data_IF_165054402903
#
_entry.id   IF_165054402903
#
_cell.length_a   1.000
_cell.length_b   1.000
_cell.length_c   1.000
_cell.angle_alpha   90.00
_cell.angle_beta   90.00
_cell.angle_gamma   90.00
#
_symmetry.space_group_name_H-M   'P 1'
#
loop_
_entity.id
_entity.type
_entity.pdbx_description
1 polymer ?
#
# COMPACT_ATOMS: atom_id res chain seq x y z
N UNK A 1 -6.45 0.42 -31.33
CA UNK A 1 -5.63 1.26 -30.37
C UNK A 1 -4.91 0.30 -29.81
N UNK A 2 -3.13 0.53 -30.31
CA UNK A 2 -2.25 -0.59 -29.49
C UNK A 2 -2.32 -0.78 -28.48
N UNK A 3 -2.35 -1.90 -28.15
CA UNK A 3 -1.66 -1.83 -26.35
C UNK A 3 -0.76 -1.44 -26.39
N UNK A 4 -0.24 -0.61 -25.00
CA UNK A 4 0.94 -0.29 -24.83
C UNK A 4 1.52 -0.92 -23.77
N UNK A 5 2.28 -2.03 -24.07
CA UNK A 5 2.96 -2.89 -22.54
C UNK A 5 3.15 -1.80 -22.06
N UNK A 6 2.39 -1.84 -20.82
CA UNK A 6 2.68 -0.73 -19.70
C UNK A 6 4.08 -0.63 -18.99
N UNK A 7 4.57 -2.41 -19.37
CA UNK A 7 5.94 -2.37 -18.77
C UNK A 7 7.32 -2.43 -19.54
N UNK A 8 7.16 -1.44 -20.51
CA UNK A 8 7.91 -1.32 -21.63
C UNK A 8 9.05 -0.43 -21.08
N UNK A 9 8.68 0.58 -20.35
CA UNK A 9 9.31 1.88 -19.78
C UNK A 9 8.64 2.39 -18.42
N UNK A 10 9.67 3.35 -17.65
CA UNK A 10 8.90 3.61 -16.47
C UNK A 10 7.57 4.65 -16.79
N UNK A 11 7.75 5.61 -17.88
CA UNK A 11 6.75 6.58 -17.92
C UNK A 11 5.26 5.78 -18.30
N UNK A 12 5.72 4.76 -19.24
CA UNK A 12 4.25 3.61 -19.61
C UNK A 12 3.70 3.27 -18.81
N UNK A 13 4.60 2.65 -17.24
CA UNK A 13 3.71 2.16 -16.33
C UNK A 13 2.95 3.00 -15.43
N UNK A 14 4.22 4.61 -15.12
CA UNK A 14 3.59 5.69 -14.64
C UNK A 14 1.84 6.02 -15.12
N UNK A 15 2.20 6.42 -16.48
CA UNK A 15 0.58 6.29 -17.31
C UNK A 15 -0.28 5.26 -16.73
N UNK A 16 -0.19 4.20 -17.43
CA UNK A 16 -0.75 3.19 -16.92
C UNK A 16 -1.35 3.34 -15.14
N UNK A 17 -0.52 2.99 -14.23
CA UNK A 17 -1.28 3.12 -13.37
C UNK A 17 -1.78 4.25 -12.33
N UNK A 18 -1.56 5.68 -13.56
CA UNK A 18 -2.79 6.82 -13.33
C UNK A 18 -4.33 5.93 -13.73
N UNK A 19 -3.96 5.71 -14.66
CA UNK A 19 -5.89 4.89 -15.48
C UNK A 19 -6.01 3.70 -14.24
N UNK A 20 -5.22 3.01 -13.77
CA UNK A 20 -5.81 2.21 -12.59
C UNK A 20 -6.23 2.58 -10.96
N UNK A 21 -5.49 3.80 -11.17
CA UNK A 21 -5.76 5.17 -10.37
C UNK A 21 -7.59 5.24 -10.41
N UNK A 22 -7.93 5.76 -11.99
CA UNK A 22 -9.29 6.00 -11.73
C UNK A 22 -10.22 4.98 -11.90
N UNK A 23 -9.60 3.54 -12.42
CA UNK A 23 -10.52 2.51 -12.31
C UNK A 23 -10.94 1.38 -10.90
N UNK A 24 -9.73 1.85 -10.09
CA UNK A 24 -9.55 1.54 -8.49
C UNK A 24 -9.08 0.26 -8.70
N UNK A 25 -8.45 -0.57 -9.96
CA UNK A 25 -7.63 -1.71 -10.01
C UNK A 25 -5.96 -1.19 -9.21
N UNK A 26 -5.85 -0.23 -8.82
CA UNK A 26 -4.30 0.04 -8.32
C UNK A 26 -4.04 -1.02 -7.25
N UNK A 27 -5.36 -1.40 -6.10
CA UNK A 27 -5.06 -2.14 -5.13
C UNK A 27 -4.94 -3.53 -5.12
N UNK A 28 -5.41 -4.16 -6.07
CA UNK A 28 -4.98 -4.94 -6.98
C UNK A 28 -3.74 -5.75 -7.32
N UNK A 29 -3.20 -4.46 -7.58
CA UNK A 29 -1.69 -5.19 -8.24
C UNK A 29 -0.49 -4.64 -7.04
N UNK A 30 -0.92 -3.60 -6.02
CA UNK A 30 -0.31 -3.58 -4.83
C UNK A 30 -0.04 -5.29 -4.16
N UNK A 31 -1.38 -5.44 -3.98
CA UNK A 31 -1.78 -6.62 -3.40
C UNK A 31 -0.40 -8.12 -3.97
N UNK A 32 -0.61 -7.94 -5.06
CA UNK A 32 0.71 -8.79 -5.91
C UNK A 32 1.72 -8.67 -5.82
N UNK A 33 2.16 -7.54 -5.96
CA UNK A 33 3.71 -6.88 -5.16
C UNK A 33 3.91 -7.50 -3.91
N UNK A 34 3.05 -6.98 -3.09
CA UNK A 34 3.15 -7.56 -1.40
C UNK A 34 3.06 -9.02 -1.27
N UNK A 35 2.29 -9.65 -1.65
CA UNK A 35 2.04 -11.01 -1.52
C UNK A 35 3.59 -11.66 -2.42
N UNK A 36 3.46 -11.72 -3.78
CA UNK A 36 4.72 -12.46 -4.63
C UNK A 36 6.23 -11.97 -4.61
N UNK A 37 6.78 -10.29 -4.18
CA UNK A 37 7.27 -9.89 -4.27
C UNK A 37 8.15 -9.52 -3.05
N UNK A 38 7.38 -9.28 -2.08
CA UNK A 38 7.87 -9.24 -1.05
C UNK A 38 7.83 -10.62 -0.15
N UNK A 39 7.34 -11.74 -0.74
CA UNK A 39 6.93 -12.74 0.03
C UNK A 39 6.29 -12.90 1.45
N UNK A 40 5.36 -11.63 1.74
CA UNK A 40 4.44 -11.62 3.00
C UNK A 40 3.12 -12.11 2.51
N UNK A 41 2.78 -12.60 3.63
CA UNK A 41 1.63 -13.45 3.65
C UNK A 41 0.86 -12.40 4.44
N UNK A 42 -0.75 -12.04 4.29
CA UNK A 42 -1.45 -11.35 4.28
C UNK A 42 -2.13 -12.61 5.34
N UNK A 43 -2.15 -11.59 6.50
CA UNK A 43 -2.37 -12.78 8.02
C UNK A 43 -3.93 -11.89 8.13
N UNK A 44 -4.37 -10.44 8.00
CA UNK A 44 -5.47 -9.72 8.06
C UNK A 44 -5.99 -8.51 6.81
N UNK A 45 -7.13 -8.73 6.42
CA UNK A 45 -7.67 -8.22 5.27
C UNK A 45 -8.55 -6.90 5.82
N UNK A 46 -8.48 -5.84 5.42
CA UNK A 46 -10.02 -4.41 5.48
C UNK A 46 -11.27 -5.89 5.52
N UNK A 47 -12.07 -5.56 6.33
CA UNK A 47 -13.55 -6.15 6.74
C UNK A 47 -13.39 -7.61 7.34
N UNK A 48 -11.99 -8.37 7.65
CA UNK A 48 -12.12 -9.30 8.27
C UNK A 48 -11.42 -9.82 9.42
N UNK A 49 -11.44 -10.14 10.59
CA UNK A 49 -10.68 -10.65 11.49
C UNK A 49 -11.10 -9.36 13.17
N UNK A 50 -10.59 -9.62 13.86
CA UNK A 50 -10.61 -8.65 15.20
C UNK A 50 -10.45 -7.38 14.61
N UNK A 51 -9.54 -6.70 14.00
CA UNK A 51 -9.30 -5.75 13.40
C UNK A 51 -9.77 -5.17 12.39
N UNK A 52 -10.77 -5.65 11.54
CA UNK A 52 -10.90 -5.54 10.06
C UNK A 52 -12.39 -5.00 10.22
N UNK A 53 -12.59 -3.83 11.33
CA UNK A 53 -13.64 -2.75 10.80
C UNK A 53 -14.22 -2.46 9.58
N UNK A 54 -15.33 -1.64 9.32
CA UNK A 54 -15.92 -1.94 8.12
C UNK A 54 -15.58 -0.36 7.90
N UNK A 55 -14.49 0.44 7.11
CA UNK A 55 -13.87 1.56 7.04
C UNK A 55 -12.45 1.64 7.07
N UNK A 56 -12.01 0.50 7.31
CA UNK A 56 -9.99 0.57 7.58
C UNK A 56 -9.64 -0.30 7.04
N UNK A 57 -8.50 0.50 5.78
CA UNK A 57 -7.71 -0.17 5.18
C UNK A 57 -6.38 -0.87 5.17
N UNK A 58 -6.14 -1.23 6.47
CA UNK A 58 -4.65 -1.90 7.24
C UNK A 58 -5.21 -3.28 6.22
N UNK A 59 -4.33 -3.79 5.74
CA UNK A 59 -3.76 -4.81 5.35
C UNK A 59 -2.75 -5.20 6.13
N UNK A 60 -2.78 -6.44 7.34
CA UNK A 60 -1.79 -6.92 8.40
C UNK A 60 -1.12 -7.76 7.32
N UNK A 61 0.16 -7.93 7.48
CA UNK A 61 1.45 -9.19 6.93
C UNK A 61 2.05 -9.41 7.84
N UNK A 62 2.35 -10.89 7.49
CA UNK A 62 3.40 -11.40 8.26
C UNK A 62 4.78 -11.94 7.33
N UNK A 63 5.81 -11.87 8.01
CA UNK A 63 6.71 -12.15 7.09
C UNK A 63 6.88 -13.63 7.48
N UNK A 64 7.12 -14.79 6.58
CA UNK A 64 6.38 -16.14 7.40
C UNK A 64 8.21 -16.85 7.70
N UNK A 65 9.27 -16.25 7.51
CA UNK A 65 10.33 -16.70 7.86
C UNK A 65 11.04 -16.00 9.06
N UNK A 66 11.01 -14.79 9.57
CA UNK A 66 11.64 -13.84 10.55
C UNK A 66 9.82 -13.96 11.40
N UNK A 67 8.78 -14.01 11.03
CA UNK A 67 8.07 -13.53 12.06
C UNK A 67 7.92 -11.93 12.57
N UNK A 68 8.70 -11.14 11.33
CA UNK A 68 8.86 -9.87 11.89
C UNK A 68 7.04 -9.23 11.33
N UNK A 69 6.41 -8.17 11.58
CA UNK A 69 5.08 -7.96 11.05
C UNK A 69 4.87 -6.33 10.13
N UNK A 70 4.51 -6.01 8.91
CA UNK A 70 4.19 -5.25 8.46
C UNK A 70 2.95 -4.94 8.24
N UNK A 71 2.19 -3.52 8.22
CA UNK A 71 1.01 -3.43 7.93
C UNK A 71 1.10 -2.46 6.52
N UNK A 72 0.35 -2.98 5.28
CA UNK A 72 0.30 -1.64 4.59
C UNK A 72 -1.48 -0.70 4.46
N UNK A 73 -1.79 0.52 4.26
CA UNK A 73 -2.49 0.93 4.25
C UNK A 73 -2.86 1.29 3.16
N UNK A 74 -3.92 0.97 2.45
CA UNK A 74 -3.71 1.55 0.66
C UNK A 74 -5.14 2.24 0.73
N UNK A 75 -5.03 3.40 0.44
CA UNK A 75 -5.74 4.94 0.38
C UNK A 75 -5.81 5.10 -1.42
N UNK A 76 -7.30 5.10 -1.59
CA UNK A 76 -8.01 5.55 -3.32
C UNK A 76 -7.67 6.85 -2.59
N UNK A 77 -7.42 8.04 -3.99
CA UNK A 77 -7.53 9.80 -3.43
C UNK A 77 -6.19 9.94 -3.39
N UNK A 78 -5.87 11.16 -2.52
CA UNK A 78 -4.44 12.05 -2.46
C UNK A 78 -4.65 11.97 -1.10
N UNK A 79 -2.82 12.20 -0.53
CA UNK A 79 -2.76 12.35 0.83
C UNK A 79 -3.49 13.11 1.57
N UNK A 80 -3.91 14.58 1.21
CA UNK A 80 -4.43 15.33 2.29
C UNK A 80 -5.89 14.81 2.46
N UNK A 81 -6.77 14.70 1.18
CA UNK A 81 -7.82 14.07 1.16
C UNK A 81 -8.50 13.16 2.57
N UNK A 82 -7.35 12.17 2.40
CA UNK A 82 -7.41 10.92 3.38
C UNK A 82 -6.39 10.88 4.95
N UNK A 83 -5.73 12.04 5.06
CA UNK A 83 -4.69 12.06 6.08
C UNK A 83 -5.36 12.09 7.74
N UNK A 84 -6.84 12.88 7.78
CA UNK A 84 -7.83 13.07 8.74
C UNK A 84 -8.61 12.16 8.85
N UNK A 85 -9.19 12.36 10.17
CA UNK A 85 -10.70 11.38 10.31
C UNK A 85 -10.57 10.09 11.21
N UNK A 86 -11.79 9.49 10.94
CA UNK A 86 -12.01 8.25 11.78
C UNK A 86 -11.18 7.22 11.25
N UNK A 87 -11.29 7.38 9.63
CA UNK A 87 -10.54 6.19 8.70
C UNK A 87 -9.83 6.90 7.80
N UNK A 88 -9.08 7.97 8.63
CA UNK A 88 -7.74 8.48 8.10
C UNK A 88 -6.36 8.04 8.08
N UNK A 89 -5.29 8.18 7.90
CA UNK A 89 -3.98 7.62 7.23
C UNK A 89 -3.41 8.07 8.80
N UNK A 90 -3.83 9.11 8.91
CA UNK A 90 -2.98 9.08 10.52
C UNK A 90 -3.24 7.97 11.96
N UNK A 91 -4.80 8.03 11.74
CA UNK A 91 -5.66 7.12 12.92
C UNK A 91 -5.06 5.79 12.47
N UNK A 92 -5.38 5.38 11.07
CA UNK A 92 -4.78 4.12 10.63
C UNK A 92 -3.26 3.66 10.75
N UNK A 93 -2.16 4.34 10.53
CA UNK A 93 -1.14 4.70 11.15
C UNK A 93 -0.61 4.21 12.40
N UNK A 94 -1.28 4.90 13.78
CA UNK A 94 -1.24 4.24 14.45
C UNK A 94 -1.28 3.06 14.92
N UNK A 95 -2.90 3.02 14.73
CA UNK A 95 -3.55 1.37 15.11
C UNK A 95 -3.13 0.13 13.87
N UNK A 96 -1.93 0.10 13.35
CA UNK A 96 -1.64 -0.61 12.83
C UNK A 96 0.00 -0.74 13.22
N UNK A 97 0.74 0.21 13.87
CA UNK A 97 1.89 0.12 14.65
C UNK A 97 1.33 -0.41 16.38
N UNK A 98 0.28 0.07 16.58
CA UNK A 98 -0.32 -0.29 17.54
C UNK A 98 -1.18 -2.02 18.24
N UNK A 99 -0.96 -2.54 17.62
CA UNK A 99 -2.05 -3.44 17.05
C UNK A 99 -1.40 -4.45 18.48
N UNK A 100 -0.11 -4.77 18.72
CA UNK A 100 0.11 -5.60 19.87
C UNK A 100 0.05 -5.16 21.27
N UNK A 101 -0.48 -3.88 21.69
CA UNK A 101 -0.69 -3.85 22.72
C UNK A 101 -2.09 -4.02 23.22
N UNK A 102 -2.78 -4.71 22.52
CA UNK A 102 -4.06 -5.74 22.75
C UNK A 102 -3.97 -7.29 22.32
N UNK A 103 -2.90 -7.76 21.90
CA UNK A 103 -3.09 -9.22 21.55
C UNK A 103 -1.40 -9.62 22.18
N UNK A 104 -1.68 -10.53 22.93
CA UNK A 104 -0.13 -11.47 22.60
C UNK A 104 0.39 -12.11 21.94
N UNK A 105 0.16 -12.74 20.79
CA UNK A 105 0.52 -12.93 19.53
C UNK A 105 1.72 -11.90 19.10
N UNK A 106 1.60 -10.94 19.07
CA UNK A 106 2.41 -10.13 18.29
C UNK A 106 3.39 -9.07 19.04
N UNK A 107 3.51 -9.69 20.54
CA UNK A 107 4.03 -9.11 21.99
C UNK A 107 5.43 -9.47 21.61
N UNK A 108 6.58 -8.23 21.35
CA UNK A 108 7.85 -8.36 20.76
C UNK A 108 8.26 -8.16 19.77
N UNK A 109 7.44 -8.49 19.01
CA UNK A 109 7.75 -7.93 16.99
C UNK A 109 7.82 -7.46 16.68
N UNK A 110 9.36 -7.13 15.80
CA UNK A 110 9.44 -5.79 15.30
C UNK A 110 7.99 -5.18 14.00
N UNK A 111 7.72 -4.08 13.44
CA UNK A 111 6.90 -4.18 13.06
C UNK A 111 7.37 -2.34 11.76
N UNK A 112 6.60 -2.38 10.95
CA UNK A 112 6.42 -1.19 10.18
C UNK A 112 5.34 -1.20 9.55
N UNK A 113 5.09 0.15 9.14
CA UNK A 113 3.75 0.67 8.53
C UNK A 113 3.94 1.48 7.05
N UNK A 114 3.19 0.35 6.15
CA UNK A 114 3.54 1.25 4.69
C UNK A 114 2.18 2.00 4.10
N UNK A 115 2.18 2.99 4.20
CA UNK A 115 1.17 3.76 3.34
C UNK A 115 1.19 3.88 1.93
N UNK A 116 0.37 3.09 1.04
CA UNK A 116 0.39 2.82 -0.02
C UNK A 116 -0.33 4.34 -0.41
N UNK A 117 -0.68 5.27 -1.47
CA UNK A 117 -1.72 6.47 -1.59
C UNK A 117 -1.17 6.47 -2.76
N UNK A 118 -2.53 6.72 -4.01
CA UNK A 118 -2.35 6.91 -5.80
C UNK A 118 -2.12 8.55 -5.84
N UNK A 119 -2.18 9.15 -5.11
CA UNK A 119 -1.99 11.18 -5.83
C UNK A 119 -1.18 11.58 -4.66
N UNK A 120 -0.06 12.51 -4.97
CA UNK A 120 0.50 13.03 -3.93
C UNK A 120 0.52 14.80 -4.97
N UNK A 121 -1.26 15.20 -5.09
CA UNK A 121 -1.27 16.55 -4.90
C UNK A 121 -1.05 17.19 -3.87
N UNK A 122 0.39 17.77 -3.85
CA UNK A 122 0.98 19.28 -3.84
C UNK A 122 0.31 20.12 -2.74
N UNK A 123 0.47 19.54 -1.06
CA UNK A 123 -0.27 20.42 -0.15
C UNK A 123 1.31 20.01 0.73
N UNK A 124 2.59 20.71 0.73
CA UNK A 124 3.18 20.75 1.71
C UNK A 124 3.19 20.41 3.09
N UNK A 125 1.96 21.21 3.80
CA UNK A 125 1.33 21.12 4.78
C UNK A 125 1.09 19.69 5.08
N UNK A 126 0.14 18.96 4.12
CA UNK A 126 0.26 17.53 4.69
C UNK A 126 0.99 16.07 4.10
N UNK A 127 2.08 16.50 4.03
CA UNK A 127 3.48 15.70 3.70
C UNK A 127 4.21 16.43 5.35
N UNK A 128 4.03 17.42 5.71
CA UNK A 128 4.59 17.92 6.83
C UNK A 128 3.70 17.67 8.11
N UNK A 129 2.54 16.66 8.01
CA UNK A 129 1.55 16.45 9.19
C UNK A 129 1.77 15.11 9.24
N UNK A 130 2.56 14.49 7.78
CA UNK A 130 2.34 12.88 7.97
C UNK A 130 3.52 12.84 8.73
N UNK A 131 4.63 13.33 8.16
CA UNK A 131 5.94 13.08 8.67
C UNK A 131 6.22 13.48 10.36
N UNK A 132 5.03 14.61 10.32
CA UNK A 132 5.43 14.64 12.18
C UNK A 132 4.57 13.12 12.88
N UNK A 133 3.65 13.20 12.63
CA UNK A 133 3.09 12.09 13.20
C UNK A 133 3.38 10.64 13.26
N UNK A 134 4.27 10.34 11.95
CA UNK A 134 5.58 9.07 11.45
C UNK A 134 6.07 9.68 12.45
N UNK A 135 7.06 10.36 13.21
CA UNK A 135 8.38 10.40 13.97
C UNK A 135 7.47 10.28 15.62
N UNK A 136 6.71 10.74 15.74
CA UNK A 136 6.03 10.44 16.96
C UNK A 136 5.87 9.32 17.25
N UNK A 137 4.74 8.38 16.49
CA UNK A 137 4.34 6.99 16.24
C UNK A 137 5.90 5.92 16.47
N UNK A 138 6.74 6.16 15.79
CA UNK A 138 8.01 5.98 15.43
C UNK A 138 8.99 6.24 17.23
N UNK A 139 8.61 7.48 17.84
CA UNK A 139 9.67 7.01 19.21
C UNK A 139 8.29 6.50 20.21
N UNK A 140 7.35 6.45 19.79
CA UNK A 140 6.42 6.05 20.96
C UNK A 140 6.02 4.19 20.93
N UNK A 141 6.61 3.72 19.84
CA UNK A 141 6.78 2.11 19.17
C UNK A 141 8.42 1.62 20.21
N UNK A 142 9.24 2.76 20.16
CA UNK A 142 10.74 2.27 20.32
C UNK A 142 11.42 1.80 19.15
N UNK A 143 12.48 2.40 19.21
CA UNK A 143 13.62 1.85 17.82
C UNK A 143 13.76 0.08 18.35
N UNK A 144 13.89 -0.65 18.90
CA UNK A 144 13.87 -1.98 18.51
C UNK A 144 13.05 -2.94 18.57
N UNK A 145 11.46 -2.19 18.17
CA UNK A 145 10.39 -2.79 17.66
C UNK A 145 9.86 -2.17 16.37
N UNK A 146 10.65 -1.30 16.24
CA UNK A 146 10.68 -1.21 14.95
C UNK A 146 11.69 -1.57 13.77
N UNK A 147 10.85 -2.69 12.68
CA UNK A 147 12.06 -3.07 11.73
C UNK A 147 12.30 -2.51 10.84
N UNK A 148 11.56 -0.93 10.13
CA UNK A 148 12.10 0.07 9.21
C UNK A 148 10.77 0.90 9.61
N UNK A 149 11.89 2.29 9.64
CA UNK A 149 10.62 3.75 9.53
C UNK A 149 9.64 3.43 8.55
N UNK A 150 8.30 3.85 9.17
CA UNK A 150 6.98 3.52 8.10
C UNK A 150 7.04 4.64 6.74
N UNK A 151 6.26 4.10 6.24
CA UNK A 151 7.19 5.16 4.67
C UNK A 151 5.85 4.87 4.01
N UNK A 152 5.83 6.15 2.89
CA UNK A 152 5.02 6.60 2.41
C UNK A 152 5.16 6.33 0.80
N UNK A 153 4.21 5.45 0.10
CA UNK A 153 4.16 4.93 -1.47
C UNK A 153 3.01 5.63 -2.01
N UNK A 154 3.79 7.01 -3.03
CA UNK A 154 2.78 7.66 -4.06
C UNK A 154 3.31 6.78 -5.17
N UNK A 155 2.30 7.06 -6.44
CA UNK A 155 2.40 7.11 -7.59
C UNK A 155 3.83 6.98 -7.89
N UNK A 156 4.76 7.60 -8.07
CA UNK A 156 5.93 7.50 -8.46
C UNK A 156 7.00 6.63 -8.04
N UNK A 157 6.66 6.42 -6.65
CA UNK A 157 7.69 5.27 -5.68
C UNK A 157 6.72 4.05 -6.02
N UNK A 158 5.81 3.91 -6.75
CA UNK A 158 5.01 2.94 -6.89
C UNK A 158 5.41 2.08 -8.31
N UNK A 159 5.63 3.23 -9.46
CA UNK A 159 5.76 3.16 -10.48
C UNK A 159 7.50 2.52 -10.34
N UNK A 160 8.38 2.76 -9.31
CA UNK A 160 9.54 2.31 -9.39
C UNK A 160 9.98 0.93 -8.79
N UNK A 161 9.31 0.95 -7.84
CA UNK A 161 8.91 -0.22 -7.04
C UNK A 161 8.45 -1.24 -8.15
N UNK A 162 7.43 -1.46 -8.92
CA UNK A 162 6.95 -2.14 -9.86
C UNK A 162 7.38 -2.57 -10.85
N UNK A 163 8.37 -1.69 -11.39
CA UNK A 163 9.50 -1.65 -12.43
C UNK A 163 10.41 -2.35 -12.56
N UNK A 164 11.18 -2.58 -11.50
CA UNK A 164 11.83 -3.17 -10.29
C UNK A 164 11.57 -4.68 -11.00
N UNK A 165 10.19 -5.00 -10.65
CA UNK A 165 10.31 -6.79 -11.23
C UNK A 165 9.36 -6.66 -12.11
N UNK A 166 9.32 -5.86 -13.39
CA UNK A 166 8.46 -5.65 -14.66
C UNK A 166 8.45 -7.01 -15.28
N UNK A 167 9.64 -7.78 -15.40
CA UNK A 167 9.61 -9.52 -15.93
C UNK A 167 8.17 -10.21 -15.20
N UNK A 168 7.91 -10.10 -13.79
CA UNK A 168 7.07 -11.02 -12.83
C UNK A 168 5.73 -10.75 -13.44
N UNK A 169 5.63 -8.78 -13.19
CA UNK A 169 3.98 -8.72 -13.66
C UNK A 169 4.42 -8.61 -15.17
N UNK A 170 4.63 -8.62 -16.06
CA UNK A 170 4.55 -8.49 -17.71
C UNK A 170 3.99 -10.10 -17.84
N UNK A 171 4.21 -11.20 -16.67
CA UNK A 171 3.86 -12.56 -16.77
C UNK A 171 2.51 -12.78 -15.76
N UNK A 172 2.35 -12.20 -14.77
CA UNK A 172 1.48 -12.17 -14.04
C UNK A 172 -0.24 -12.24 -14.29
N UNK A 173 -1.00 -13.08 -13.93
CA UNK A 173 -2.11 -13.08 -14.12
C UNK A 173 -3.12 -12.14 -14.34
N UNK A 174 -2.17 -11.64 -12.65
CA UNK A 174 -3.68 -10.43 -12.57
C UNK A 174 -3.08 -8.93 -13.27
N UNK A 175 -1.95 -9.03 -13.74
CA UNK A 175 -1.35 -8.17 -14.48
C UNK A 175 -1.96 -8.02 -16.35
N UNK A 176 -2.15 -9.56 -16.31
CA UNK A 176 -3.05 -9.77 -17.53
C UNK A 176 -4.28 -9.67 -17.82
N UNK A 177 -5.29 -9.64 -16.54
CA UNK A 177 -6.71 -9.54 -16.25
C UNK A 177 -6.93 -8.08 -16.10
N UNK A 178 -6.00 -7.89 -15.77
CA UNK A 178 -6.38 -6.36 -15.33
C UNK A 178 -6.48 -5.34 -16.89
N UNK A 179 -5.40 -5.62 -17.45
CA UNK A 179 -5.44 -5.14 -18.67
C UNK A 179 -6.20 -5.58 -20.22
N UNK A 180 -6.80 -6.88 -19.84
CA UNK A 180 -7.91 -7.04 -20.56
C UNK A 180 -9.05 -6.49 -20.14
N UNK A 181 -9.42 -6.05 -18.72
CA UNK A 181 -10.53 -5.15 -18.27
C UNK A 181 -10.24 -3.78 -18.74
N UNK A 182 -9.59 -3.24 -18.71
CA UNK A 182 -9.09 -2.69 -19.67
C UNK A 182 -9.78 -1.42 -20.95
N UNK A 183 -9.09 -2.79 -21.67
CA UNK A 183 -9.65 -3.52 -22.69
C UNK A 183 -10.68 -3.19 -23.56
N UNK A 184 -11.74 -3.85 -22.73
CA UNK A 184 -12.89 -4.06 -23.04
C UNK A 184 -13.81 -2.88 -21.99
N UNK A 185 -13.44 -2.55 -21.60
CA UNK A 185 -14.39 -0.81 -20.69
C UNK A 185 -14.14 0.29 -21.73
N UNK A 186 -12.99 0.36 -22.71
CA UNK A 186 -12.69 1.21 -23.78
C UNK A 186 -13.57 0.64 -25.02
N UNK A 187 -13.69 -0.31 -25.41
CA UNK A 187 -14.35 -0.82 -26.56
C UNK A 187 -15.94 -0.53 -26.59
N UNK A 188 -16.33 -0.46 -25.00
CA UNK A 188 -17.61 -0.05 -24.50
C UNK A 188 -18.24 1.41 -24.94
N UNK A 189 -17.49 2.14 -24.70
CA UNK A 189 -17.42 3.72 -25.22
C UNK A 189 -17.49 4.23 -26.73
#
# INVERSE_FOLDING_TARGET
>A
MVHVDPWLSRDSLRWFLCKLKESGELDVLIKDYVSYVLCHRIIMSPSRGPYGEKGKDIVAIENEVSGDYCSYIIKRGTLQENLDGPFGILRQMRDAMTIDLEIEKYQGKRRTVVVVHNGDEGYRGAIDRFERERVKIESEIGGHLLLRPISRWDIEEITDRLFQHRRYFKDSEVSRMILQRMSAAELSL
#
